data_IF_383761819210
#
_entry.id   IF_383761819210
#
_cell.length_a   1.000
_cell.length_b   1.000
_cell.length_c   1.000
_cell.angle_alpha   90.00
_cell.angle_beta   90.00
_cell.angle_gamma   90.00
#
_symmetry.space_group_name_H-M   'P 1'
#
loop_
_entity.id
_entity.type
_entity.pdbx_description
1 polymer ?
#
# COMPACT_ATOMS: atom_id res chain seq x y z
N UNK A 1 -25.65 3.10 -38.04
CA UNK A 1 -26.14 4.42 -38.62
C UNK A 1 -27.26 4.70 -37.28
N UNK A 2 -27.61 4.14 -36.42
CA UNK A 2 -28.67 4.94 -34.95
C UNK A 2 -27.32 5.60 -34.16
N UNK A 3 -26.52 5.15 -33.92
CA UNK A 3 -25.00 5.63 -32.94
C UNK A 3 -24.62 6.74 -33.31
N UNK A 4 -24.66 6.52 -34.96
CA UNK A 4 -24.05 8.13 -35.78
C UNK A 4 -25.09 9.36 -35.67
N UNK A 5 -26.26 8.80 -35.18
CA UNK A 5 -27.43 9.85 -35.03
C UNK A 5 -27.74 10.75 -33.77
N UNK A 6 -27.35 9.28 -33.04
CA UNK A 6 -26.99 9.17 -31.50
C UNK A 6 -26.20 10.68 -31.25
N UNK A 7 -25.10 10.76 -31.53
CA UNK A 7 -24.08 11.58 -31.37
C UNK A 7 -23.98 12.68 -31.97
N UNK A 8 -25.11 13.22 -33.06
CA UNK A 8 -25.54 14.24 -34.02
C UNK A 8 -26.29 15.30 -32.79
N UNK A 9 -27.21 14.61 -32.20
CA UNK A 9 -27.68 15.52 -31.62
C UNK A 9 -26.95 16.48 -30.69
N UNK A 10 -27.59 18.29 -30.90
CA UNK A 10 -26.49 19.08 -30.18
C UNK A 10 -26.38 18.81 -28.55
N UNK A 11 -27.31 18.15 -27.92
CA UNK A 11 -27.31 17.71 -26.34
C UNK A 11 -26.07 16.69 -26.13
N UNK A 12 -26.25 15.69 -27.15
CA UNK A 12 -25.07 14.73 -27.17
C UNK A 12 -24.14 15.27 -27.47
N UNK A 13 -23.68 16.33 -28.11
CA UNK A 13 -22.60 16.74 -28.63
C UNK A 13 -21.76 17.52 -27.69
N UNK A 14 -22.98 18.42 -26.68
CA UNK A 14 -22.31 19.37 -25.37
C UNK A 14 -22.09 18.33 -24.39
N UNK A 15 -22.83 17.55 -24.31
CA UNK A 15 -22.46 16.34 -23.42
C UNK A 15 -21.07 15.60 -23.34
N UNK A 16 -20.74 15.46 -24.89
CA UNK A 16 -19.43 14.51 -24.68
C UNK A 16 -18.45 16.11 -24.42
N UNK A 17 -18.73 17.19 -25.22
CA UNK A 17 -17.69 18.25 -24.90
C UNK A 17 -17.60 18.69 -23.08
N UNK A 18 -18.24 18.62 -22.64
CA UNK A 18 -18.52 18.85 -21.02
C UNK A 18 -17.68 17.44 -20.18
N UNK A 19 -18.09 15.82 -20.77
CA UNK A 19 -16.88 15.22 -20.16
C UNK A 19 -15.40 15.25 -20.37
N UNK A 20 -15.30 15.73 -21.70
CA UNK A 20 -13.48 16.02 -22.06
C UNK A 20 -13.24 16.88 -21.48
N UNK A 21 -13.81 18.26 -21.39
CA UNK A 21 -13.52 19.28 -20.13
C UNK A 21 -13.45 18.75 -18.77
N UNK A 22 -14.45 17.76 -18.07
CA UNK A 22 -14.14 17.31 -16.98
C UNK A 22 -12.91 16.49 -16.72
N UNK A 23 -12.93 15.47 -17.67
CA UNK A 23 -11.80 15.48 -17.60
C UNK A 23 -10.33 15.71 -17.75
N UNK A 24 -10.10 16.93 -18.41
CA UNK A 24 -9.16 17.77 -18.60
C UNK A 24 -8.74 18.23 -17.20
N UNK A 25 -9.78 18.77 -16.44
CA UNK A 25 -9.79 19.25 -15.43
C UNK A 25 -9.26 18.40 -14.51
N UNK A 26 -9.59 17.34 -14.24
CA UNK A 26 -9.29 16.07 -13.11
C UNK A 26 -7.82 15.88 -13.39
N UNK A 27 -7.46 15.85 -14.51
CA UNK A 27 -5.80 15.61 -15.52
C UNK A 27 -4.93 16.77 -14.39
N UNK A 28 -5.54 17.88 -14.80
CA UNK A 28 -4.88 19.49 -14.73
C UNK A 28 -4.67 19.59 -12.62
N UNK A 29 -6.28 18.78 -12.43
CA UNK A 29 -5.80 19.07 -10.80
C UNK A 29 -4.80 17.85 -10.43
N UNK A 30 -5.10 16.62 -10.53
CA UNK A 30 -4.36 15.15 -10.43
C UNK A 30 -2.80 15.68 -10.82
N UNK A 31 -2.54 16.75 -11.57
CA UNK A 31 -1.04 16.97 -11.61
C UNK A 31 -0.63 17.98 -11.13
N UNK A 32 -1.28 19.18 -10.87
CA UNK A 32 -1.17 19.95 -9.65
C UNK A 32 -0.86 19.48 -8.32
N UNK A 33 -1.99 18.57 -7.75
CA UNK A 33 -1.80 17.92 -6.54
C UNK A 33 -0.12 16.99 -6.28
N UNK A 34 0.50 16.30 -7.51
CA UNK A 34 1.73 15.69 -7.79
C UNK A 34 2.92 16.47 -7.47
N UNK A 35 2.79 17.90 -8.06
CA UNK A 35 3.78 19.21 -7.90
C UNK A 35 3.97 19.09 -6.91
N UNK A 36 2.76 19.49 -5.59
CA UNK A 36 2.24 19.65 -4.30
C UNK A 36 3.41 19.09 -3.55
N UNK A 37 3.07 18.06 -3.44
CA UNK A 37 3.45 16.68 -2.91
C UNK A 37 4.71 16.43 -3.40
N UNK A 38 5.78 16.74 -4.38
CA UNK A 38 6.77 16.87 -4.65
C UNK A 38 7.01 18.09 -4.05
N UNK A 39 6.93 19.05 -3.79
CA UNK A 39 7.17 20.51 -3.05
C UNK A 39 7.31 19.70 -1.37
N UNK A 40 6.23 19.49 -1.38
CA UNK A 40 6.38 19.00 0.14
C UNK A 40 7.65 18.13 0.53
N UNK A 41 8.04 17.04 0.16
CA UNK A 41 8.78 15.84 -0.01
C UNK A 41 10.19 16.53 -0.19
N UNK A 42 10.67 17.67 -0.86
CA UNK A 42 11.64 18.27 -1.37
C UNK A 42 11.79 18.92 0.05
N UNK A 43 11.09 19.95 0.46
CA UNK A 43 10.95 20.86 1.62
C UNK A 43 11.61 19.90 2.88
N UNK A 44 10.76 18.67 3.43
CA UNK A 44 10.45 17.69 3.97
C UNK A 44 11.91 17.28 4.06
N UNK A 45 12.90 17.12 3.19
CA UNK A 45 13.90 16.16 3.16
C UNK A 45 15.00 17.37 3.55
N UNK A 46 15.01 18.42 3.38
CA UNK A 46 15.64 20.13 3.87
C UNK A 46 15.41 20.34 4.90
N UNK A 47 14.22 20.52 5.76
CA UNK A 47 13.85 20.80 6.67
C UNK A 47 13.28 20.01 8.18
N UNK A 48 13.22 18.64 7.69
CA UNK A 48 13.21 17.58 9.16
C UNK A 48 13.83 16.72 9.09
N UNK A 49 15.04 16.88 9.70
CA UNK A 49 16.68 16.10 10.21
C UNK A 49 16.52 14.78 9.79
N UNK A 50 15.08 13.89 10.37
CA UNK A 50 14.89 12.77 9.96
C UNK A 50 14.84 12.19 8.71
N UNK A 51 15.06 12.83 8.19
CA UNK A 51 15.12 12.49 6.62
C UNK A 51 16.57 12.37 5.96
N UNK A 52 17.48 13.26 6.71
CA UNK A 52 18.85 13.16 7.09
C UNK A 52 19.43 11.86 7.51
N UNK A 53 18.93 11.25 8.47
CA UNK A 53 19.06 10.29 9.13
C UNK A 53 19.28 9.02 8.07
N UNK A 54 20.40 8.64 7.54
CA UNK A 54 20.29 7.53 6.69
C UNK A 54 20.44 6.01 7.63
N UNK A 55 20.11 6.10 8.81
CA UNK A 55 19.16 4.93 9.12
C UNK A 55 17.53 4.71 9.16
N UNK A 56 17.35 5.53 8.55
CA UNK A 56 15.81 5.92 8.47
C UNK A 56 15.67 5.78 7.14
N UNK A 57 14.24 5.37 6.65
CA UNK A 57 13.95 4.79 5.23
C UNK A 57 13.41 6.28 4.29
N UNK A 58 13.04 7.18 4.87
CA UNK A 58 12.30 8.42 4.53
C UNK A 58 13.39 9.05 3.46
N UNK A 59 14.63 9.22 3.65
CA UNK A 59 15.65 10.12 2.35
C UNK A 59 15.83 9.34 1.06
N UNK A 60 15.36 8.27 1.35
CA UNK A 60 15.10 6.61 0.01
C UNK A 60 13.93 6.53 -1.22
N UNK A 61 12.89 7.66 0.00
CA UNK A 61 11.59 7.11 -1.21
C UNK A 61 12.04 8.09 -2.32
N UNK A 62 11.75 6.81 -3.48
CA UNK A 62 11.05 7.38 -4.56
C UNK A 62 9.98 6.61 -5.61
N UNK A 63 9.38 7.13 -6.34
CA UNK A 63 8.60 6.58 -7.29
C UNK A 63 8.35 6.22 -8.61
N UNK A 64 8.74 5.00 -9.12
CA UNK A 64 8.78 4.45 -9.95
C UNK A 64 7.28 3.72 -10.96
N UNK A 65 6.51 2.85 -9.60
CA UNK A 65 5.11 2.33 -9.97
C UNK A 65 4.58 2.37 -8.66
N UNK A 66 5.26 2.40 -7.33
CA UNK A 66 3.92 2.83 -6.36
C UNK A 66 3.71 4.29 -6.08
N UNK A 67 2.50 4.27 -5.46
CA UNK A 67 1.91 5.28 -5.38
C UNK A 67 2.45 6.73 -4.53
N UNK A 68 3.09 6.07 -3.28
CA UNK A 68 4.06 7.12 -2.65
C UNK A 68 5.36 7.54 -2.28
N UNK A 69 6.03 6.22 -3.08
CA UNK A 69 7.74 6.55 -3.02
C UNK A 69 7.92 5.29 -2.51
N UNK A 70 6.76 4.13 -2.44
CA UNK A 70 7.77 2.84 -1.64
C UNK A 70 8.67 1.98 -2.27
N UNK A 71 8.49 2.08 -3.52
CA UNK A 71 9.79 1.71 -4.44
C UNK A 71 10.72 2.04 -3.87
N UNK A 72 11.86 2.64 -3.70
CA UNK A 72 12.88 3.40 -3.10
C UNK A 72 13.14 2.87 -1.92
N UNK A 73 11.91 3.12 -0.82
CA UNK A 73 12.12 2.49 0.42
C UNK A 73 12.46 1.17 0.39
N UNK A 74 11.83 -0.07 -0.35
CA UNK A 74 11.82 -1.50 -0.48
C UNK A 74 12.64 -1.47 -1.17
N UNK A 75 13.37 -1.18 -2.00
CA UNK A 75 14.78 -0.99 -2.44
C UNK A 75 15.88 -0.95 -1.30
N UNK A 76 15.73 0.15 -0.70
CA UNK A 76 17.34 0.24 0.36
C UNK A 76 16.76 -0.37 1.25
N UNK A 77 15.96 -1.18 2.14
CA UNK A 77 15.50 -2.28 3.11
C UNK A 77 16.35 -3.76 2.33
N UNK A 78 16.12 -3.89 1.04
CA UNK A 78 16.38 -5.12 0.57
C UNK A 78 18.15 -4.84 0.21
N UNK A 79 18.85 -3.77 0.28
CA UNK A 79 19.84 -3.10 -0.34
C UNK A 79 20.96 -3.37 1.45
N UNK A 80 20.05 -3.32 2.42
CA UNK A 80 20.62 -3.33 3.67
C UNK A 80 20.50 -5.25 4.71
N UNK A 81 19.24 -5.58 4.12
CA UNK A 81 19.31 -6.53 4.80
C UNK A 81 19.58 -8.15 3.25
N UNK A 82 19.92 -7.79 2.31
CA UNK A 82 19.84 -8.49 1.15
C UNK A 82 18.82 -9.15 0.85
N UNK A 83 19.07 -10.08 -0.63
CA UNK A 83 18.24 -10.87 -1.13
C UNK A 83 18.22 -12.29 -0.82
N UNK A 84 17.06 -13.02 -1.24
CA UNK A 84 17.34 -14.75 -0.59
C UNK A 84 16.27 -14.76 -2.01
N UNK A 85 15.42 -15.22 -2.65
CA UNK A 85 14.78 -15.59 -3.80
C UNK A 85 14.06 -14.85 -5.00
N UNK A 86 14.00 -13.63 -4.46
CA UNK A 86 13.70 -12.96 -5.26
C UNK A 86 12.12 -12.82 -5.51
N UNK A 87 11.14 -13.03 -4.58
CA UNK A 87 10.05 -13.66 -4.76
C UNK A 87 9.19 -12.89 -3.84
N UNK A 88 8.05 -12.33 -4.34
CA UNK A 88 7.20 -11.53 -3.62
C UNK A 88 5.56 -12.03 -3.44
N UNK A 89 5.00 -11.85 -2.76
CA UNK A 89 3.89 -11.47 -2.57
C UNK A 89 2.46 -10.38 -2.62
N UNK A 90 1.50 -9.96 -3.45
CA UNK A 90 0.91 -8.79 -3.06
C UNK A 90 -0.33 -9.10 -3.21
N UNK A 91 -1.38 -8.54 -2.10
CA UNK A 91 -3.16 -8.40 -2.18
C UNK A 91 -3.55 -7.00 -2.28
N UNK A 92 -4.46 -6.43 -2.72
CA UNK A 92 -4.75 -5.74 -3.42
C UNK A 92 -4.07 -4.51 -4.29
N UNK A 93 -4.21 -5.20 -5.09
CA UNK A 93 -3.33 -4.75 -6.25
C UNK A 93 -3.81 -3.68 -6.53
N UNK A 94 -5.20 -3.38 -7.26
CA UNK A 94 -5.67 -2.75 -7.68
C UNK A 94 -5.56 -2.45 -9.25
N UNK A 95 -5.09 -1.62 -9.78
CA UNK A 95 -4.79 -1.76 -11.35
C UNK A 95 -3.59 -2.45 -12.21
N UNK A 96 -2.45 -2.91 -10.93
CA UNK A 96 -1.41 -3.60 -10.96
C UNK A 96 0.13 -2.99 -11.67
N UNK A 97 -0.35 -1.32 -11.78
CA UNK A 97 0.56 -0.76 -12.41
C UNK A 97 1.00 0.46 -11.14
N UNK A 98 0.42 0.49 -10.21
CA UNK A 98 0.50 1.48 -9.28
C UNK A 98 0.84 1.05 -7.74
N UNK A 99 1.08 -0.43 -7.58
CA UNK A 99 1.18 -1.33 -6.81
C UNK A 99 2.67 -1.34 -6.10
N UNK A 100 2.87 -2.06 -4.79
CA UNK A 100 3.84 -1.53 -4.09
C UNK A 100 5.05 -2.51 -4.83
N UNK A 101 4.87 -3.45 -5.84
CA UNK A 101 5.74 -4.57 -5.79
C UNK A 101 5.81 -4.49 -7.91
N UNK A 102 4.97 -3.64 -8.30
CA UNK A 102 5.49 -3.21 -9.85
C UNK A 102 6.99 -3.08 -10.33
N UNK A 103 7.35 -2.24 -9.78
CA UNK A 103 8.78 -1.97 -9.76
C UNK A 103 9.41 -3.30 -9.78
N UNK A 104 9.52 -3.94 -8.71
CA UNK A 104 10.21 -5.31 -8.51
C UNK A 104 10.33 -6.15 -9.78
N UNK A 105 8.85 -6.35 -9.70
CA UNK A 105 8.56 -6.67 -11.10
C UNK A 105 9.56 -6.53 -12.55
N UNK A 106 9.75 -5.07 -12.74
CA UNK A 106 10.79 -4.69 -13.85
C UNK A 106 12.03 -4.84 -13.46
N UNK A 107 12.70 -5.38 -12.40
CA UNK A 107 13.94 -5.39 -11.47
C UNK A 107 14.14 -7.13 -11.76
N UNK A 108 13.30 -7.83 -12.24
CA UNK A 108 13.29 -9.32 -12.46
C UNK A 108 13.22 -10.10 -11.55
N UNK A 109 12.47 -9.45 -10.79
CA UNK A 109 12.01 -10.55 -9.34
C UNK A 109 10.64 -11.32 -9.99
N UNK A 110 10.00 -12.12 -9.05
CA UNK A 110 8.85 -12.95 -9.50
C UNK A 110 8.05 -13.36 -8.67
N UNK A 111 6.99 -13.19 -8.49
CA UNK A 111 5.33 -12.96 -7.46
C UNK A 111 4.27 -13.03 -7.85
N UNK A 112 3.45 -13.23 -7.23
CA UNK A 112 1.66 -13.40 -6.73
C UNK A 112 1.71 -11.96 -6.68
N UNK A 113 0.57 -12.14 -7.46
CA UNK A 113 -0.65 -10.50 -7.75
C UNK A 113 -2.50 -11.45 -6.98
N UNK A 114 -2.88 -10.63 -5.95
CA UNK A 114 -3.79 -11.63 -5.92
C UNK A 114 -5.04 -9.96 -5.93
N UNK A 115 -6.31 -10.06 -6.29
CA UNK A 115 -6.99 -9.08 -6.04
C UNK A 115 -8.83 -9.36 -6.12
N UNK A 116 -9.42 -8.85 -5.45
CA UNK A 116 -10.86 -9.15 -5.24
C UNK A 116 -11.38 -9.08 -6.48
N UNK A 117 -11.10 -7.53 -7.25
CA UNK A 117 -11.35 -7.09 -8.10
C UNK A 117 -11.31 -7.51 -9.74
N UNK A 118 -12.11 -8.76 -10.44
CA UNK A 118 -11.40 -9.21 -11.58
C UNK A 118 -11.26 -8.15 -12.66
N UNK A 119 -11.26 -6.92 -12.83
CA UNK A 119 -11.35 -5.56 -13.85
C UNK A 119 -9.74 -6.07 -13.21
N UNK A 120 -8.92 -6.37 -12.78
CA UNK A 120 -7.45 -6.08 -12.44
C UNK A 120 -6.70 -6.87 -13.64
N UNK A 121 -7.58 -8.03 -14.02
CA UNK A 121 -6.89 -9.10 -14.84
C UNK A 121 -6.86 -8.03 -16.41
N UNK A 122 -8.06 -7.07 -16.52
CA UNK A 122 -7.82 -6.95 -17.80
C UNK A 122 -6.96 -5.70 -17.62
N UNK A 123 -6.44 -4.90 -16.80
CA UNK A 123 -5.09 -4.06 -16.92
C UNK A 123 -3.86 -4.66 -16.90
N UNK A 124 -3.71 -5.97 -16.43
CA UNK A 124 -2.67 -6.43 -16.68
C UNK A 124 -2.57 -7.21 -18.24
N UNK A 125 -3.77 -7.74 -19.12
CA UNK A 125 -3.80 -7.65 -20.58
C UNK A 125 -3.07 -6.43 -21.19
N UNK A 126 -3.52 -5.54 -20.45
CA UNK A 126 -3.49 -4.46 -21.58
C UNK A 126 -1.76 -3.66 -21.17
N UNK A 127 -1.58 -4.18 -20.12
CA UNK A 127 0.39 -3.25 -19.55
C UNK A 127 0.81 -4.78 -20.10
N UNK A 128 0.49 -6.15 -20.72
CA UNK A 128 1.21 -7.12 -21.31
C UNK A 128 1.99 -8.02 -20.05
N UNK A 129 1.05 -7.94 -19.17
CA UNK A 129 1.89 -9.15 -18.37
C UNK A 129 1.37 -10.53 -17.37
N UNK A 130 0.24 -10.26 -18.28
CA UNK A 130 -0.66 -11.79 -18.61
C UNK A 130 0.54 -13.06 -18.73
N UNK A 131 1.09 -12.48 -19.75
CA UNK A 131 2.36 -13.33 -20.47
C UNK A 131 3.61 -13.14 -20.09
N UNK A 132 3.69 -12.87 -18.91
CA UNK A 132 4.87 -13.08 -18.14
C UNK A 132 5.18 -13.88 -17.38
N UNK A 133 6.36 -14.41 -17.34
CA UNK A 133 6.69 -16.02 -16.98
C UNK A 133 6.72 -15.55 -14.94
N UNK A 134 6.92 -14.49 -14.78
CA UNK A 134 7.70 -13.94 -13.17
C UNK A 134 6.72 -13.96 -12.51
N UNK A 135 5.33 -13.57 -12.91
CA UNK A 135 3.96 -12.86 -12.22
C UNK A 135 2.76 -14.28 -12.16
N UNK A 136 2.51 -14.75 -11.46
CA UNK A 136 1.20 -15.50 -11.05
C UNK A 136 0.30 -14.43 -10.58
N UNK A 137 -0.93 -14.82 -10.98
CA UNK A 137 -2.14 -14.14 -10.73
C UNK A 137 -3.72 -14.65 -9.93
N UNK A 138 -4.26 -13.87 -9.40
CA UNK A 138 -5.51 -14.95 -9.04
C UNK A 138 -6.73 -13.73 -8.27
N UNK A 139 -7.63 -14.10 -9.25
CA UNK A 139 -9.05 -13.24 -8.54
C UNK A 139 -9.54 -13.66 -7.63
N UNK A 140 -9.52 -13.64 -6.29
CA UNK A 140 -9.40 -13.97 -4.79
C UNK A 140 -10.18 -12.96 -4.00
N UNK A 141 -11.14 -12.71 -3.60
CA UNK A 141 -11.66 -11.91 -2.08
C UNK A 141 -10.63 -12.49 -0.83
N UNK A 142 -9.63 -11.94 -0.19
CA UNK A 142 -8.62 -12.53 0.69
C UNK A 142 -9.67 -11.65 2.09
N UNK A 143 -9.23 -13.23 2.63
CA UNK A 143 -9.95 -12.68 4.18
C UNK A 143 -9.07 -13.85 5.31
N UNK A 144 -9.28 -13.81 6.29
CA UNK A 144 -7.99 -14.28 7.73
C UNK A 144 -8.35 -15.43 7.11
N UNK A 145 -9.47 -16.12 6.89
CA UNK A 145 -10.07 -17.93 7.03
C UNK A 145 -9.27 -18.36 5.87
N UNK A 146 -8.71 -17.84 4.20
CA UNK A 146 -8.69 -18.15 3.17
C UNK A 146 -7.24 -17.39 2.74
N UNK A 147 -6.22 -16.91 3.40
CA UNK A 147 -5.05 -16.29 2.82
C UNK A 147 -4.06 -17.38 3.08
N UNK A 148 -3.81 -18.11 3.99
CA UNK A 148 -3.22 -19.24 4.47
C UNK A 148 -3.12 -20.20 3.24
N UNK A 149 -4.70 -21.03 2.91
CA UNK A 149 -5.04 -21.82 1.74
C UNK A 149 -4.43 -21.29 -0.22
N UNK A 150 -4.99 -19.60 0.03
CA UNK A 150 -4.73 -18.96 -0.91
C UNK A 150 -3.22 -18.79 -1.71
N UNK A 151 -2.02 -18.60 -0.54
CA UNK A 151 -0.72 -18.85 -0.87
C UNK A 151 -0.18 -20.36 -0.87
N UNK A 152 -0.80 -21.27 -0.27
CA UNK A 152 -0.13 -22.11 -0.81
C UNK A 152 -0.88 -22.81 -1.80
N UNK A 153 -1.89 -22.75 -2.17
CA UNK A 153 -2.22 -23.52 -3.53
C UNK A 153 -1.65 -22.64 -4.77
N UNK A 154 -1.27 -21.14 -4.36
CA UNK A 154 -0.37 -20.37 -5.24
C UNK A 154 1.22 -21.16 -5.69
N UNK A 155 1.75 -21.70 -4.42
CA UNK A 155 3.07 -22.46 -4.46
C UNK A 155 3.88 -20.88 -3.94
N UNK A 156 2.82 -20.52 -3.12
CA UNK A 156 4.26 -19.47 -2.84
C UNK A 156 4.83 -19.60 -1.51
N UNK A 157 6.22 -19.44 -1.70
CA UNK A 157 7.31 -19.34 -0.61
C UNK A 157 6.94 -19.47 0.31
N UNK A 158 7.49 -20.14 1.73
CA UNK A 158 7.17 -20.11 3.00
C UNK A 158 8.07 -18.37 3.58
N UNK A 159 9.19 -18.81 2.94
CA UNK A 159 10.64 -17.48 3.24
C UNK A 159 10.73 -17.03 2.23
N UNK A 160 9.34 -15.90 1.68
CA UNK A 160 9.46 -14.82 0.46
C UNK A 160 10.50 -14.40 1.29
N UNK A 161 10.97 -13.08 0.13
CA UNK A 161 11.48 -12.07 0.07
C UNK A 161 10.54 -10.91 0.56
N UNK A 162 9.64 -10.41 0.16
CA UNK A 162 8.43 -9.07 0.30
C UNK A 162 7.19 -10.19 0.23
N UNK A 163 6.31 -10.00 1.26
CA UNK A 163 4.51 -9.77 1.83
C UNK A 163 4.53 -7.87 1.48
N UNK A 164 3.21 -7.61 0.44
CA UNK A 164 2.40 -6.73 0.27
C UNK A 164 0.96 -7.35 1.26
N UNK A 165 0.69 -6.37 1.90
CA UNK A 165 -0.87 -6.48 1.75
C UNK A 165 -1.26 -5.11 2.03
N UNK A 166 -2.54 -4.96 1.31
CA UNK A 166 -3.52 -3.66 1.15
C UNK A 166 -4.62 -3.96 0.90
N UNK A 167 -5.44 -4.50 1.86
CA UNK A 167 -6.87 -4.84 1.15
C UNK A 167 -7.85 -3.76 1.93
N UNK A 168 -7.18 -2.58 2.45
CA UNK A 168 -8.70 -1.65 2.87
C UNK A 168 -8.54 -2.28 4.91
N UNK A 169 -9.95 -2.86 4.59
CA UNK A 169 -10.55 -3.30 5.69
C UNK A 169 -9.71 -3.70 6.68
N UNK A 170 -9.12 -5.37 6.31
CA UNK A 170 -9.01 -6.57 7.21
C UNK A 170 -7.64 -7.15 6.84
N UNK A 171 -6.72 -5.91 6.96
CA UNK A 171 -5.30 -6.21 6.55
C UNK A 171 -4.71 -6.46 7.83
N UNK A 172 -4.94 -5.90 9.18
CA UNK A 172 -4.56 -6.53 10.41
C UNK A 172 -5.11 -8.01 10.70
N UNK A 173 -6.16 -7.91 10.33
CA UNK A 173 -6.45 -9.53 10.79
C UNK A 173 -5.98 -10.52 9.66
N UNK A 174 -5.47 -10.33 8.32
CA UNK A 174 -5.20 -11.17 7.39
C UNK A 174 -3.63 -11.63 8.13
N UNK A 175 -2.91 -10.34 8.17
CA UNK A 175 -1.62 -10.65 8.43
C UNK A 175 -1.36 -11.47 9.93
N UNK A 176 -2.29 -11.07 11.14
CA UNK A 176 -1.88 -12.49 12.03
C UNK A 176 -2.45 -13.46 11.46
N UNK A 177 -3.16 -13.92 10.92
CA UNK A 177 -3.69 -15.12 10.41
C UNK A 177 -2.36 -15.69 9.84
N UNK A 178 -1.83 -15.19 8.90
CA UNK A 178 -0.51 -15.96 8.32
C UNK A 178 0.57 -16.60 9.71
N UNK A 179 0.79 -15.75 10.08
CA UNK A 179 1.27 -15.88 11.66
C UNK A 179 2.94 -17.14 11.53
N UNK A 180 3.08 -18.29 11.89
CA UNK A 180 3.88 -18.68 11.29
C UNK A 180 4.26 -19.94 10.00
N UNK A 181 3.20 -19.86 9.05
CA UNK A 181 2.46 -20.71 8.44
C UNK A 181 3.78 -19.80 6.87
N UNK A 182 4.03 -18.73 6.84
CA UNK A 182 4.96 -17.69 6.13
C UNK A 182 5.32 -16.99 6.97
N UNK A 183 6.78 -16.75 6.30
CA UNK A 183 7.88 -15.56 7.22
C UNK A 183 8.39 -15.24 6.00
N UNK A 184 7.76 -13.89 5.85
CA UNK A 184 8.44 -12.95 4.62
C UNK A 184 9.56 -12.14 5.46
N UNK A 185 10.71 -12.15 4.76
CA UNK A 185 11.46 -11.43 5.07
C UNK A 185 11.42 -9.56 5.42
N UNK A 186 10.72 -9.50 4.50
CA UNK A 186 10.28 -7.59 4.83
C UNK A 186 8.49 -7.98 4.31
N UNK A 187 8.19 -7.38 5.24
CA UNK A 187 6.52 -6.97 5.11
C UNK A 187 5.88 -5.02 4.61
N UNK A 188 5.28 -5.44 3.72
CA UNK A 188 4.26 -3.81 3.65
C UNK A 188 3.31 -4.05 3.70
N UNK A 189 3.25 -3.14 4.89
CA UNK A 189 1.49 -2.88 5.01
C UNK A 189 0.59 -1.49 4.99
N UNK A 190 -0.65 -1.54 4.40
CA UNK A 190 -0.84 -0.51 4.73
C UNK A 190 -1.78 -0.04 6.30
N UNK A 191 -1.33 1.01 6.47
CA UNK A 191 -1.92 1.46 8.06
C UNK A 191 -2.47 2.87 7.94
N UNK A 192 -3.57 3.21 8.90
CA UNK A 192 -4.27 4.15 9.17
C UNK A 192 -3.89 5.22 9.79
N UNK A 193 -2.88 6.39 8.49
CA UNK A 193 -2.05 7.25 9.41
C UNK A 193 -2.67 8.69 9.87
N UNK A 194 -4.32 8.42 9.77
CA UNK A 194 -5.09 9.55 10.64
C UNK A 194 -5.42 9.17 11.87
N UNK A 195 -4.60 8.27 12.39
CA UNK A 195 -5.01 7.32 14.03
C UNK A 195 -3.36 7.88 14.34
N UNK A 196 -3.25 8.47 15.76
CA UNK A 196 -1.92 9.27 16.07
C UNK A 196 -1.39 7.84 16.56
N UNK A 197 -0.11 7.79 16.81
CA UNK A 197 0.85 6.99 16.92
C UNK A 197 0.83 5.96 18.31
N UNK A 198 0.54 6.59 19.10
CA UNK A 198 0.23 6.44 20.56
C UNK A 198 -1.10 5.92 21.06
N UNK A 199 -2.06 5.68 19.39
CA UNK A 199 -3.26 4.99 20.11
C UNK A 199 -3.55 3.59 19.47
N UNK A 200 -3.84 2.62 19.98
CA UNK A 200 -4.06 1.13 19.56
C UNK A 200 -5.36 1.19 18.85
N UNK A 201 -5.61 0.87 17.94
CA UNK A 201 -7.07 1.30 17.08
C UNK A 201 -7.19 -0.13 15.52
N UNK A 202 -8.08 -0.54 15.38
CA UNK A 202 -8.04 -1.51 14.05
C UNK A 202 -9.50 -1.71 14.10
N UNK A 203 -9.78 -1.80 12.88
CA UNK A 203 -11.53 -1.87 12.51
C UNK A 203 -11.73 -3.43 13.11
N UNK A 204 -12.90 -3.80 13.86
CA UNK A 204 -13.41 -5.19 14.12
C UNK A 204 -13.57 -6.25 12.50
N UNK A 205 -13.21 -6.92 12.50
CA UNK A 205 -13.40 -8.55 11.52
C UNK A 205 -14.78 -8.50 11.07
N UNK A 206 -14.70 -8.47 9.94
CA UNK A 206 -16.08 -9.07 8.91
C UNK A 206 -15.44 -9.51 7.51
N UNK A 207 -15.48 -11.04 7.39
CA UNK A 207 -14.71 -10.76 6.00
C UNK A 207 -15.35 -10.46 5.33
N UNK A 208 -16.89 -10.24 4.96
CA UNK A 208 -17.46 -9.48 3.69
C UNK A 208 -17.71 -7.69 3.48
N UNK A 209 -16.97 -7.39 4.44
CA UNK A 209 -16.64 -5.81 4.57
C UNK A 209 -15.72 -5.74 3.42
N UNK A 210 -16.11 -4.36 2.99
CA UNK A 210 -15.19 -3.68 1.96
C UNK A 210 -15.12 -2.14 2.36
N UNK A 211 -14.38 -1.18 1.93
CA UNK A 211 -14.33 0.41 2.40
C UNK A 211 -15.54 0.97 1.47
N UNK A 212 -15.86 2.14 2.80
CA UNK A 212 -16.77 2.49 1.96
C UNK A 212 -16.36 4.08 1.94
N UNK A 213 -15.13 4.68 1.63
CA UNK A 213 -14.63 5.59 1.39
C UNK A 213 -14.44 6.61 2.54
N UNK A 214 -14.58 5.82 3.45
CA UNK A 214 -14.62 6.71 5.01
C UNK A 214 -12.82 6.48 5.50
N UNK A 215 -12.46 7.18 6.50
CA UNK A 215 -11.24 6.65 7.50
C UNK A 215 -11.38 5.32 8.16
N UNK A 216 -12.82 4.82 8.36
CA UNK A 216 -12.66 3.73 9.00
C UNK A 216 -12.48 2.80 8.57
N UNK A 217 -10.69 2.25 8.33
CA UNK A 217 -10.01 1.10 7.51
C UNK A 217 -9.21 0.60 8.24
N UNK A 218 -8.62 -0.44 8.22
CA UNK A 218 -7.26 -1.55 8.19
C UNK A 218 -7.08 -1.04 9.86
N UNK A 219 -6.14 -0.56 10.71
CA UNK A 219 -5.40 -0.73 11.98
C UNK A 219 -4.39 0.55 11.92
N UNK A 220 -4.30 1.40 12.97
CA UNK A 220 -3.02 2.21 13.21
C UNK A 220 -1.54 1.25 13.63
N UNK A 221 -0.71 2.48 13.14
CA UNK A 221 0.15 2.14 13.51
C UNK A 221 0.87 1.45 14.34
N UNK A 222 0.24 1.64 15.69
CA UNK A 222 0.24 1.39 17.07
C UNK A 222 -0.18 -0.58 17.11
N UNK A 223 -1.22 -0.80 16.42
CA UNK A 223 -1.73 -1.62 16.24
C UNK A 223 -0.93 -2.86 15.44
N UNK A 224 -0.37 -2.25 14.36
CA UNK A 224 0.63 -3.05 14.00
C UNK A 224 1.71 -3.43 14.41
N UNK A 225 2.71 -2.47 15.00
CA UNK A 225 4.02 -2.39 15.75
C UNK A 225 3.64 -3.96 16.87
N UNK A 226 2.71 -3.94 17.59
CA UNK A 226 2.22 -4.90 18.53
C UNK A 226 1.79 -6.26 17.74
N UNK A 227 1.45 -6.42 16.84
CA UNK A 227 1.01 -7.54 15.99
C UNK A 227 2.67 -7.56 15.51
N UNK A 228 3.21 -6.73 14.65
CA UNK A 228 4.57 -6.87 14.10
C UNK A 228 5.43 -7.73 15.07
N UNK A 229 5.81 -6.99 16.05
CA UNK A 229 6.67 -7.79 17.54
C UNK A 229 5.68 -9.37 17.90
N UNK A 230 4.62 -9.33 17.51
CA UNK A 230 3.94 -10.63 18.02
C UNK A 230 4.43 -11.81 17.31
N UNK A 231 4.54 -11.45 16.25
CA UNK A 231 5.33 -12.43 14.87
C UNK A 231 6.52 -12.29 14.65
N UNK A 232 7.52 -11.41 15.05
CA UNK A 232 8.75 -11.97 15.38
C UNK A 232 9.76 -10.33 14.18
N UNK A 233 8.65 -9.45 13.99
CA UNK A 233 9.04 -8.57 12.83
C UNK A 233 9.05 -7.10 13.70
N UNK A 234 10.00 -6.52 13.32
CA UNK A 234 10.10 -4.81 13.87
C UNK A 234 9.85 -4.06 12.63
N UNK A 235 8.97 -2.62 13.22
CA UNK A 235 8.69 -1.52 12.30
C UNK A 235 9.81 -0.90 11.93
N UNK A 236 10.35 -0.91 10.69
CA UNK A 236 11.48 -0.17 10.47
C UNK A 236 11.08 1.32 9.54
N UNK A 237 10.51 1.58 9.42
CA UNK A 237 9.60 2.86 8.63
C UNK A 237 8.00 3.10 7.89
N UNK A 238 8.24 4.05 7.67
CA UNK A 238 6.25 4.38 7.32
C UNK A 238 6.86 5.47 5.73
N UNK A 239 6.21 4.91 4.79
CA UNK A 239 6.54 6.05 3.50
C UNK A 239 6.05 7.62 4.03
N UNK A 240 6.31 8.55 3.17
CA UNK A 240 6.46 10.06 3.32
C UNK A 240 4.80 10.90 3.66
N UNK A 241 3.69 9.80 2.59
CA UNK A 241 2.55 10.51 3.28
C UNK A 241 1.83 9.42 3.54
N UNK A 242 2.04 8.85 5.03
CA UNK A 242 1.87 7.94 5.85
C UNK A 242 0.48 6.96 5.36
N UNK A 243 0.78 6.11 4.11
CA UNK A 243 0.22 5.00 3.53
C UNK A 243 0.55 3.68 4.13
N UNK A 244 1.40 3.45 3.87
CA UNK A 244 2.53 2.17 4.09
C UNK A 244 3.06 2.32 5.48
N UNK A 245 3.41 1.32 5.94
CA UNK A 245 4.33 0.87 7.15
C UNK A 245 5.28 -0.41 6.65
N UNK A 246 6.76 -0.24 7.26
CA UNK A 246 7.38 -1.41 6.77
C UNK A 246 8.06 -2.23 8.04
N UNK A 247 7.81 -3.21 7.51
CA UNK A 247 8.27 -4.62 8.60
C UNK A 247 9.82 -5.41 8.07
N UNK A 248 10.43 -5.33 8.94
CA UNK A 248 11.74 -6.48 8.87
C UNK A 248 11.88 -7.70 9.93
N UNK A 249 11.75 -8.87 9.36
CA UNK A 249 11.94 -9.96 10.73
C UNK A 249 12.86 -9.51 11.31
N UNK A 250 13.14 -9.97 12.54
CA UNK A 250 13.81 -9.30 13.98
C UNK A 250 15.25 -9.67 13.86
N UNK A 251 15.32 -11.21 12.62
CA UNK A 251 16.65 -11.69 12.99
C UNK A 251 17.64 -11.01 11.55
N UNK A 252 16.92 -9.85 11.03
CA UNK A 252 17.76 -9.33 9.96
C UNK A 252 17.67 -7.91 9.91
N UNK A 253 17.15 -7.55 11.07
CA UNK A 253 17.03 -5.95 11.36
C UNK A 253 18.33 -5.59 11.75
N UNK A 254 19.60 -6.30 12.76
CA UNK A 254 20.64 -5.63 13.42
C UNK A 254 20.95 -4.30 13.40
N UNK A 255 22.13 -3.90 13.00
CA UNK A 255 22.22 -1.99 13.18
C UNK A 255 21.51 -1.11 12.23
N UNK A 256 21.07 -2.27 11.14
CA UNK A 256 20.77 -1.20 9.58
C UNK A 256 19.71 -0.56 9.80
N UNK A 257 18.55 -0.17 11.11
CA UNK A 257 17.46 0.42 10.94
C UNK A 257 17.39 1.56 11.86
N UNK A 258 16.77 3.07 11.72
CA UNK A 258 16.96 3.75 13.21
C UNK A 258 15.68 3.32 14.51
N UNK A 259 16.72 2.59 15.12
CA UNK A 259 15.85 2.31 16.51
C UNK A 259 15.17 3.91 17.45
N UNK A 260 14.23 4.28 18.22
CA UNK A 260 13.68 2.25 18.68
C UNK A 260 12.37 2.05 17.33
N UNK A 261 12.25 0.91 18.03
CA UNK A 261 11.24 0.43 16.45
C UNK A 261 10.01 0.46 17.06
N UNK A 262 9.23 1.46 17.36
CA UNK A 262 8.25 1.59 17.78
C UNK A 262 7.10 3.03 16.68
N UNK A 263 5.84 2.97 16.73
CA UNK A 263 5.37 3.51 16.34
C UNK A 263 5.42 4.91 16.38
N UNK A 264 5.65 5.85 17.04
CA UNK A 264 5.92 6.66 18.00
C UNK A 264 7.12 7.86 17.29
N UNK A 265 7.99 7.06 17.14
CA UNK A 265 9.65 6.99 16.24
C UNK A 265 9.21 6.80 14.66
N UNK A 266 8.54 5.83 14.04
CA UNK A 266 8.29 5.86 12.76
C UNK A 266 7.19 6.62 12.14
N UNK A 267 6.14 7.06 12.93
CA UNK A 267 5.12 7.97 12.68
C UNK A 267 5.19 8.93 11.48
N UNK A 268 4.39 8.29 10.21
CA UNK A 268 4.09 9.60 9.42
C UNK A 268 2.53 9.70 9.18
N UNK A 269 2.26 10.67 9.13
CA UNK A 269 0.84 11.07 9.12
C UNK A 269 0.19 10.98 7.73
N UNK A 270 -1.05 10.79 7.71
CA UNK A 270 -1.42 10.69 6.41
C UNK A 270 -1.68 12.13 5.72
N UNK A 271 -1.24 12.08 4.88
CA UNK A 271 -0.94 13.43 4.01
C UNK A 271 -1.78 13.43 2.63
N UNK A 272 -2.01 12.53 2.29
CA UNK A 272 -2.73 12.42 1.01
C UNK A 272 -4.07 12.79 1.27
N UNK A 273 -5.03 12.76 2.66
CA UNK A 273 -6.03 13.54 2.47
C UNK A 273 -5.97 14.94 2.84
N UNK A 274 -5.03 16.13 2.51
CA UNK A 274 -4.62 17.43 3.08
C UNK A 274 -5.28 18.33 1.59
N UNK A 275 -5.52 17.08 0.52
CA UNK A 275 -5.61 17.57 -0.74
C UNK A 275 -6.91 17.13 -1.09
N UNK A 276 -7.91 16.20 -0.27
CA UNK A 276 -9.16 15.58 -0.81
C UNK A 276 -10.01 16.28 0.45
N UNK A 277 -9.78 17.15 1.62
CA UNK A 277 -10.43 17.23 2.27
C UNK A 277 -11.12 15.85 3.37
N UNK A 278 -10.40 15.02 3.59
CA UNK A 278 -11.38 14.36 4.02
C UNK A 278 -11.39 13.97 5.55
N UNK A 279 -11.95 14.62 6.51
CA UNK A 279 -11.71 14.48 7.80
C UNK A 279 -12.05 13.15 8.01
N UNK A 280 -11.60 12.98 9.50
CA UNK A 280 -12.42 12.07 10.20
C UNK A 280 -13.44 11.61 10.35
N UNK A 281 -14.40 10.60 9.60
CA UNK A 281 -15.72 10.33 9.84
C UNK A 281 -15.91 10.32 11.74
N UNK A 282 -17.12 11.26 11.66
CA UNK A 282 -17.51 10.63 13.14
C UNK A 282 -17.79 9.36 13.86
N UNK A 283 -17.61 8.48 12.98
CA UNK A 283 -18.22 7.23 13.49
C UNK A 283 -16.61 6.69 13.91
N UNK A 284 -15.89 6.76 13.52
CA UNK A 284 -14.29 7.06 14.18
C UNK A 284 -14.21 7.32 15.85
N UNK A 285 -14.61 8.54 16.05
CA UNK A 285 -14.56 9.32 17.25
C UNK A 285 -14.87 8.15 17.92
N UNK A 286 -16.09 7.61 17.93
CA UNK A 286 -17.06 6.97 19.16
C UNK A 286 -16.22 5.61 19.12
N UNK A 287 -15.24 5.38 18.34
CA UNK A 287 -15.04 3.97 18.90
C UNK A 287 -13.30 4.14 19.00
N UNK A 288 -12.71 5.07 19.21
CA UNK A 288 -11.52 5.42 19.84
C UNK A 288 -11.26 5.25 21.64
N UNK A 289 -10.42 4.33 21.96
CA UNK A 289 -10.35 4.62 23.24
C UNK A 289 -9.72 5.85 23.49
N UNK A 290 -10.53 6.17 24.70
CA UNK A 290 -10.52 7.45 25.68
C UNK A 290 -8.92 7.09 26.42
N UNK A 291 -7.78 8.21 26.17
CA UNK A 291 -6.40 7.90 26.67
C UNK A 291 -6.57 8.12 28.55
#
# INVERSE_FOLDING_TARGET
MLARLYHSLPVIRELDLNNRRLAQLHEALATGTSVQARHLLEWLKHTDPRYADSKRLLGYAFQACSQNGEDGIIQEIFRRIGVTNRVFYESGVGNGVENNTAFLLSLGWSGFWVDANPRFVTQLEKAGLLKSRLLQHRVAKINRENIVGILTDLGVPKELDLLSLDIDQNTWHVWGALGDSFRPRAVVIEYNGAVPPGIEWKVEYDAERVWDGTHNFGASLKAYEKLGRRLGYSLVGCDPFGANAFFVRNDLVGEHFAAPFTSENHFEPARFHLIHRMGLPNQMLDRMPVP
#
